data_IF_196624702979
#
_entry.id   IF_196624702979
#
_cell.length_a   1.000
_cell.length_b   1.000
_cell.length_c   1.000
_cell.angle_alpha   90.00
_cell.angle_beta   90.00
_cell.angle_gamma   90.00
#
_symmetry.space_group_name_H-M   'P 1'
#
loop_
_entity.id
_entity.type
_entity.pdbx_description
1 polymer ?
#
# COMPACT_ATOMS: atom_id res chain seq x y z
N UNK A 1 7.72 14.77 -5.48
CA UNK A 1 7.30 14.33 -6.80
C UNK A 1 6.05 15.34 -7.16
N UNK A 2 5.84 15.32 -8.64
CA UNK A 2 4.73 16.44 -9.06
C UNK A 2 3.36 15.29 -9.38
N UNK A 3 2.74 14.99 -8.43
CA UNK A 3 1.33 14.69 -8.93
C UNK A 3 -0.18 15.74 -9.51
N UNK A 4 -0.20 16.02 -10.77
CA UNK A 4 -1.51 16.22 -11.28
C UNK A 4 -2.52 15.36 -10.71
N UNK A 5 -3.09 15.65 -10.08
CA UNK A 5 -4.59 15.13 -9.44
C UNK A 5 -6.18 16.37 -10.75
N UNK A 6 -6.97 15.17 -11.00
CA UNK A 6 -8.09 15.81 -10.98
C UNK A 6 -8.61 16.57 -10.03
N UNK A 7 -9.40 17.70 -10.10
CA UNK A 7 -10.29 18.14 -8.97
C UNK A 7 -10.86 17.30 -7.81
N UNK A 8 -11.77 16.96 -8.63
CA UNK A 8 -12.71 15.64 -7.97
C UNK A 8 -12.08 14.87 -6.85
N UNK A 9 -10.51 14.78 -7.01
CA UNK A 9 -10.14 14.12 -5.62
C UNK A 9 -9.20 15.00 -4.26
N UNK A 10 -9.78 16.54 -4.97
CA UNK A 10 -9.54 17.58 -4.10
C UNK A 10 -9.75 17.29 -2.42
N UNK A 11 -11.37 17.11 -2.45
CA UNK A 11 -12.56 16.99 -1.40
C UNK A 11 -12.25 15.62 -0.65
N UNK A 12 -11.74 15.25 -1.43
CA UNK A 12 -11.56 13.32 -1.07
C UNK A 12 -10.31 13.14 0.02
N UNK A 13 -9.02 13.51 -0.54
CA UNK A 13 -8.10 13.26 -0.33
C UNK A 13 -7.44 14.58 0.78
N UNK A 14 -7.67 16.08 1.00
CA UNK A 14 -7.84 17.13 1.61
C UNK A 14 -7.93 16.48 3.27
N UNK A 15 -9.39 15.39 3.82
CA UNK A 15 -9.11 15.49 4.95
C UNK A 15 -8.57 14.03 5.39
N UNK A 16 -7.49 13.48 4.89
CA UNK A 16 -6.75 12.11 4.79
C UNK A 16 -5.18 12.66 4.86
N UNK A 17 -5.13 13.98 4.60
CA UNK A 17 -3.84 14.82 4.98
C UNK A 17 -3.45 15.38 3.78
N UNK A 18 -2.06 15.92 3.82
CA UNK A 18 -1.27 16.66 3.05
C UNK A 18 -0.18 15.68 1.64
N UNK A 19 -0.48 14.43 1.90
CA UNK A 19 0.55 13.13 1.41
C UNK A 19 -0.01 12.20 1.25
N UNK A 20 -1.66 12.59 1.06
CA UNK A 20 -2.66 11.27 0.78
C UNK A 20 -2.59 10.73 -0.58
N UNK A 21 -2.05 11.64 -1.63
CA UNK A 21 -1.85 11.34 -2.75
C UNK A 21 -0.84 10.25 -3.24
N UNK A 22 0.48 10.80 -2.54
CA UNK A 22 1.62 9.95 -2.62
C UNK A 22 1.87 8.83 -1.84
N UNK A 23 0.76 8.97 -0.96
CA UNK A 23 0.50 7.46 -0.07
C UNK A 23 -0.54 6.65 -0.85
N UNK A 24 -1.48 7.08 -1.38
CA UNK A 24 -2.31 5.95 -1.93
C UNK A 24 -1.68 5.44 -3.16
N UNK A 25 -0.76 6.25 -4.08
CA UNK A 25 -0.68 5.89 -4.99
C UNK A 25 0.50 4.62 -5.00
N UNK A 26 1.47 5.02 -4.20
CA UNK A 26 2.52 4.55 -3.44
C UNK A 26 2.16 3.10 -2.96
N UNK A 27 1.46 3.05 -2.20
CA UNK A 27 0.35 1.55 -1.64
C UNK A 27 -0.53 0.83 -2.97
N UNK A 28 -1.33 1.31 -3.92
CA UNK A 28 -1.65 1.16 -5.24
C UNK A 28 -0.36 0.65 -5.79
N UNK A 29 0.64 0.76 -6.04
CA UNK A 29 1.71 0.39 -6.67
C UNK A 29 2.38 -0.69 -5.58
N UNK A 30 2.26 -0.78 -4.47
CA UNK A 30 3.12 -1.89 -3.57
C UNK A 30 1.94 -3.14 -3.75
N UNK A 31 0.41 -2.89 -3.57
CA UNK A 31 -0.36 -3.92 -3.87
C UNK A 31 -0.28 -4.58 -4.95
N UNK A 32 0.04 -3.64 -6.26
CA UNK A 32 0.02 -4.26 -8.07
C UNK A 32 1.86 -5.24 -7.83
N UNK A 33 2.21 -5.32 -6.78
CA UNK A 33 3.68 -5.93 -6.19
C UNK A 33 4.60 -5.01 -7.72
N UNK A 34 4.31 -3.85 -7.70
CA UNK A 34 5.54 -3.40 -8.64
C UNK A 34 6.71 -2.39 -8.13
N UNK A 35 6.82 -2.36 -6.72
CA UNK A 35 7.55 -1.75 -5.90
C UNK A 35 7.80 -2.55 -4.64
N UNK A 36 8.86 -2.93 -4.32
CA UNK A 36 9.15 -2.72 -2.52
C UNK A 36 8.71 -2.42 -1.56
N UNK A 37 8.17 -2.60 -0.76
CA UNK A 37 7.50 -1.95 0.85
C UNK A 37 8.66 -0.82 1.05
N UNK A 38 9.71 -1.00 1.46
CA UNK A 38 10.72 0.06 1.66
C UNK A 38 10.82 1.23 0.43
N UNK A 39 10.92 0.82 -1.10
CA UNK A 39 10.75 2.21 -2.17
C UNK A 39 8.48 2.47 -2.23
N UNK A 40 7.74 2.07 -1.63
CA UNK A 40 6.19 2.24 -1.50
C UNK A 40 6.70 3.74 -0.16
N UNK A 41 7.27 3.25 1.23
CA UNK A 41 7.33 3.94 1.79
C UNK A 41 7.89 5.36 1.72
N UNK A 42 9.23 5.07 1.03
CA UNK A 42 9.49 6.33 0.68
C UNK A 42 9.11 6.77 -0.24
N UNK A 43 8.38 6.45 -1.15
CA UNK A 43 8.09 7.49 -2.17
C UNK A 43 6.49 8.47 -1.41
N UNK A 44 5.74 7.62 -0.40
CA UNK A 44 4.79 7.62 0.44
C UNK A 44 5.51 9.26 1.40
N UNK A 45 6.29 9.38 1.23
CA UNK A 45 6.97 10.31 2.07
C UNK A 45 7.30 9.97 4.00
N UNK A 46 6.76 8.88 3.92
CA UNK A 46 6.66 7.83 5.52
C UNK A 46 8.27 6.86 5.50
N UNK A 47 8.35 6.67 7.09
CA UNK A 47 9.28 5.56 7.48
C UNK A 47 8.34 4.56 7.47
N UNK A 48 9.34 3.62 7.40
CA UNK A 48 9.03 2.09 7.64
C UNK A 48 7.42 1.84 8.47
N UNK A 49 7.46 2.02 9.94
CA UNK A 49 5.99 2.18 10.71
C UNK A 49 5.27 3.21 10.48
N UNK A 50 5.46 4.34 9.69
CA UNK A 50 4.17 5.56 9.17
C UNK A 50 3.83 4.60 8.30
N UNK A 51 4.26 4.07 7.00
CA UNK A 51 3.39 3.62 6.12
C UNK A 51 2.66 2.15 6.56
N UNK A 52 3.57 1.29 7.29
CA UNK A 52 2.77 0.54 7.74
C UNK A 52 1.48 0.33 8.45
N UNK A 53 1.57 1.50 9.29
CA UNK A 53 0.26 2.27 9.75
C UNK A 53 -0.93 2.73 9.07
N UNK A 54 -0.01 3.26 8.27
CA UNK A 54 -1.42 4.06 7.38
C UNK A 54 -1.68 2.89 6.16
N UNK A 55 -1.39 1.50 5.75
CA UNK A 55 -2.12 0.36 5.22
C UNK A 55 -2.92 -0.30 6.21
N UNK A 56 -2.44 -0.02 7.48
CA UNK A 56 -3.32 -0.81 8.61
C UNK A 56 -4.64 -0.01 8.43
N UNK A 57 -4.67 1.49 8.69
CA UNK A 57 -5.29 2.15 8.70
C UNK A 57 -7.14 2.23 7.29
N UNK A 58 -5.89 2.16 5.91
CA UNK A 58 -6.59 2.42 5.23
C UNK A 58 -7.12 1.01 4.32
N UNK A 59 -6.30 -0.15 4.56
CA UNK A 59 -6.60 -1.48 3.76
C UNK A 59 -6.49 -2.48 4.68
N UNK A 60 -6.67 -2.37 5.36
CA UNK A 60 -6.98 -3.57 6.98
C UNK A 60 -5.50 -4.37 6.82
N UNK A 61 -4.74 -4.01 6.54
CA UNK A 61 -3.47 -5.14 5.67
C UNK A 61 -2.08 -3.98 6.04
N UNK A 62 -0.96 -4.22 6.98
CA UNK A 62 -0.30 -3.49 6.91
C UNK A 62 1.52 -4.44 6.14
N UNK A 63 1.25 -5.11 5.55
CA UNK A 63 2.50 -5.85 4.84
C UNK A 63 1.67 -6.79 3.90
N UNK A 64 1.95 -7.09 2.55
CA UNK A 64 1.56 -8.28 1.45
C UNK A 64 3.26 -9.44 2.49
N UNK A 65 2.65 -10.74 2.72
CA UNK A 65 4.01 -11.35 2.85
C UNK A 65 3.56 -11.76 1.68
N UNK A 66 4.34 -11.64 0.83
CA UNK A 66 4.73 -12.54 -0.87
C UNK A 66 5.20 -14.19 -0.53
N UNK A 67 4.81 -15.00 -0.13
CA UNK A 67 5.12 -15.99 0.23
C UNK A 67 3.97 -17.44 -0.76
N UNK A 68 3.69 -17.27 -2.03
CA UNK A 68 3.28 -17.96 -3.01
C UNK A 68 3.98 -19.62 -2.18
N UNK A 69 4.59 -19.67 -1.94
CA UNK A 69 4.86 -21.24 -1.52
C UNK A 69 3.81 -21.62 -0.17
N UNK A 70 3.73 -20.42 0.65
CA UNK A 70 2.84 -21.18 1.75
C UNK A 70 1.13 -21.29 1.11
N UNK A 71 0.94 -20.75 0.32
CA UNK A 71 -0.29 -20.39 -0.52
C UNK A 71 -0.91 -21.62 -1.12
N UNK A 72 0.63 -22.10 -2.20
CA UNK A 72 0.29 -23.63 -2.55
C UNK A 72 0.64 -25.04 -1.95
N UNK A 73 1.06 -24.91 -0.61
CA UNK A 73 1.35 -26.20 0.49
C UNK A 73 -0.12 -25.65 0.92
N UNK A 74 -0.88 -24.68 1.73
CA UNK A 74 -2.08 -24.63 2.22
C UNK A 74 -3.53 -25.31 1.23
N UNK A 75 -3.19 -24.86 0.33
CA UNK A 75 -4.01 -25.83 -1.00
C UNK A 75 -3.94 -26.84 -1.44
N UNK A 76 -2.58 -27.55 -1.36
CA UNK A 76 -2.29 -28.93 -1.28
C UNK A 76 -2.61 -29.28 -0.40
N UNK A 77 -2.89 -29.39 1.44
CA UNK A 77 -3.38 -29.99 2.49
C UNK A 77 -5.03 -30.00 2.06
N UNK A 78 -5.15 -29.28 2.22
CA UNK A 78 -6.67 -29.03 1.69
C UNK A 78 -7.64 -29.80 0.77
N UNK A 79 -6.60 -30.99 -0.42
CA UNK A 79 -6.95 -31.42 -0.89
C UNK A 79 -6.66 -32.64 -0.89
N UNK A 80 -6.02 -33.03 0.48
CA UNK A 80 -5.62 -34.28 1.00
C UNK A 80 -6.66 -34.88 1.56
#
# INVERSE_FOLDING_TARGET
MHIQLQPEFDDILQPLGSHAAEFFLAASLYHARKISFASAAHMACLDFDGFKTRLIEHFNQGYIIADECVLEDIHTVEKL
#
